data_IF_462445365496
#
_entry.id   IF_462445365496
#
_cell.length_a   1.000
_cell.length_b   1.000
_cell.length_c   1.000
_cell.angle_alpha   90.00
_cell.angle_beta   90.00
_cell.angle_gamma   90.00
#
_symmetry.space_group_name_H-M   'P 1'
#
loop_
_entity.id
_entity.type
_entity.pdbx_description
1 polymer ?
#
# COMPACT_ATOMS: atom_id res chain seq x y z
N UNK A 1 -19.35 4.48 -18.66
CA UNK A 1 -19.21 5.68 -17.66
C UNK A 1 -18.49 5.40 -16.07
N UNK A 2 -17.61 6.23 -15.94
CA UNK A 2 -16.57 5.88 -14.58
C UNK A 2 -17.22 6.65 -13.54
N UNK A 3 -16.86 6.52 -11.91
CA UNK A 3 -17.47 6.69 -11.00
C UNK A 3 -16.10 7.08 -10.35
N UNK A 4 -15.75 8.74 -9.78
CA UNK A 4 -14.99 9.64 -9.67
C UNK A 4 -15.28 9.48 -7.78
N UNK A 5 -14.43 9.00 -7.17
CA UNK A 5 -14.53 8.98 -5.58
C UNK A 5 -13.71 9.83 -4.49
N UNK A 6 -13.99 10.71 -3.81
CA UNK A 6 -12.98 11.08 -2.89
C UNK A 6 -12.91 10.34 -1.71
N UNK A 7 -11.64 10.06 -2.12
CA UNK A 7 -10.77 9.90 -0.53
C UNK A 7 -10.54 11.05 0.56
N UNK A 8 -10.85 11.41 1.76
CA UNK A 8 -10.41 11.86 2.22
C UNK A 8 -9.68 11.21 3.81
N UNK A 9 -8.71 10.97 4.17
CA UNK A 9 -8.04 10.75 5.28
C UNK A 9 -7.45 11.63 6.19
N UNK A 10 -7.99 11.75 7.34
CA UNK A 10 -7.34 12.63 8.61
C UNK A 10 -6.78 11.92 9.57
N UNK A 11 -6.03 11.87 10.15
CA UNK A 11 -5.15 11.59 11.54
C UNK A 11 -4.47 13.04 11.99
N UNK A 12 -5.22 12.81 13.94
CA UNK A 12 -4.60 13.74 14.73
C UNK A 12 -4.32 13.47 15.86
N UNK A 13 -3.15 13.64 16.14
CA UNK A 13 -2.59 13.73 17.59
C UNK A 13 -2.22 14.61 18.24
N UNK A 14 -2.54 15.02 19.32
CA UNK A 14 -2.66 16.30 19.78
C UNK A 14 -1.84 15.35 21.30
N UNK A 15 -0.92 16.75 21.96
CA UNK A 15 -0.34 16.12 23.17
C UNK A 15 -0.59 17.19 23.88
N UNK A 16 -0.34 16.64 25.84
CA UNK A 16 -0.48 17.93 26.45
C UNK A 16 0.67 18.80 26.87
N UNK A 17 1.66 18.19 26.92
CA UNK A 17 2.84 19.07 26.38
C UNK A 17 3.69 18.61 25.21
N UNK A 18 5.11 20.26 24.64
CA UNK A 18 5.55 19.89 23.60
C UNK A 18 6.37 18.72 23.53
N UNK A 19 6.38 17.81 22.39
CA UNK A 19 6.97 16.70 22.46
C UNK A 19 7.95 17.20 21.15
N UNK A 20 9.23 16.32 21.08
CA UNK A 20 9.94 16.01 20.12
C UNK A 20 9.41 14.58 19.54
N UNK A 21 9.21 14.75 18.05
CA UNK A 21 8.86 13.66 17.02
C UNK A 21 9.65 13.32 16.27
N UNK A 22 9.83 11.95 16.29
CA UNK A 22 11.12 11.27 15.53
C UNK A 22 10.78 11.18 14.24
N UNK A 23 11.76 11.04 13.53
CA UNK A 23 11.38 10.67 11.87
C UNK A 23 10.29 10.02 11.61
N UNK A 24 9.13 10.54 10.91
CA UNK A 24 8.07 9.44 10.61
C UNK A 24 7.86 9.46 8.69
N UNK A 25 7.57 7.70 8.58
CA UNK A 25 7.54 7.21 7.31
C UNK A 25 6.01 7.60 7.39
N UNK A 26 5.52 7.94 6.10
CA UNK A 26 4.43 7.85 5.56
C UNK A 26 3.76 7.55 4.37
N UNK A 27 3.20 6.34 4.36
CA UNK A 27 2.60 5.42 3.55
C UNK A 27 1.47 5.35 2.65
N UNK A 28 0.71 6.74 2.42
CA UNK A 28 -0.72 6.83 2.10
C UNK A 28 -0.76 7.26 0.65
N UNK A 29 -0.35 7.20 0.05
CA UNK A 29 0.25 7.52 -1.18
C UNK A 29 -0.07 6.51 -2.29
N UNK A 30 -1.12 6.60 -3.41
CA UNK A 30 -1.59 5.38 -4.20
C UNK A 30 -0.05 4.84 -4.67
N UNK A 31 0.46 3.98 -5.19
CA UNK A 31 1.57 3.36 -5.78
C UNK A 31 1.60 3.81 -7.11
N UNK A 32 2.01 3.64 -8.11
CA UNK A 32 2.56 4.50 -9.39
C UNK A 32 1.52 3.27 -10.16
N UNK A 33 1.89 2.18 -10.00
CA UNK A 33 0.99 0.85 -10.67
C UNK A 33 -0.17 0.63 -10.47
N UNK A 34 -0.60 1.30 -9.60
CA UNK A 34 -2.26 1.13 -9.28
C UNK A 34 -3.05 1.07 -10.56
N UNK A 35 -3.99 -0.24 -10.82
CA UNK A 35 -4.92 0.08 -11.74
C UNK A 35 -5.70 1.07 -11.65
N UNK A 36 -6.03 1.16 -10.44
CA UNK A 36 -7.53 2.96 -10.81
C UNK A 36 -6.11 3.82 -10.61
N UNK A 37 -7.08 4.53 -11.70
CA UNK A 37 -6.37 5.87 -12.41
C UNK A 37 -6.45 7.13 -10.90
N UNK A 38 -5.65 7.38 -10.59
CA UNK A 38 -5.04 8.53 -9.35
C UNK A 38 -5.39 10.05 -10.56
N UNK A 39 -6.73 10.66 -10.06
CA UNK A 39 -6.12 11.97 -10.92
C UNK A 39 -5.75 13.08 -10.01
N UNK A 40 -5.69 12.95 -8.74
CA UNK A 40 -4.90 13.63 -8.10
C UNK A 40 -4.76 13.08 -6.41
N UNK A 41 -3.65 13.63 -5.78
CA UNK A 41 -3.51 13.59 -4.37
C UNK A 41 -2.71 14.72 -3.81
N UNK A 42 -2.91 15.09 -2.33
CA UNK A 42 -2.76 15.75 -1.53
C UNK A 42 -2.08 15.09 -0.33
N UNK A 43 -1.11 15.90 0.39
CA UNK A 43 -0.67 15.08 1.55
C UNK A 43 -0.42 16.81 2.11
N UNK A 44 -0.56 16.84 3.24
CA UNK A 44 -0.68 18.00 4.30
C UNK A 44 -0.19 17.74 5.80
N UNK A 45 0.53 18.16 6.42
CA UNK A 45 1.31 18.00 7.26
C UNK A 45 1.51 19.08 8.59
N UNK A 46 1.15 18.86 9.50
CA UNK A 46 1.37 19.75 10.78
C UNK A 46 2.09 19.31 11.27
N UNK A 47 2.85 20.09 12.30
CA UNK A 47 3.06 21.35 12.16
C UNK A 47 4.08 21.87 10.71
N UNK A 48 4.08 22.87 10.28
CA UNK A 48 4.41 23.36 8.56
C UNK A 48 6.15 23.45 8.66
N UNK A 49 6.67 23.41 10.11
CA UNK A 49 8.22 23.94 9.83
C UNK A 49 8.24 21.92 9.98
N UNK A 50 8.12 21.74 9.13
CA UNK A 50 9.16 20.08 8.46
C UNK A 50 9.74 19.93 7.36
N UNK A 51 10.93 19.03 7.18
CA UNK A 51 11.27 18.21 5.93
C UNK A 51 10.36 17.54 5.89
N UNK A 52 10.20 17.73 4.31
CA UNK A 52 9.80 16.46 3.43
C UNK A 52 10.40 15.64 2.63
N UNK A 53 11.08 14.31 2.67
CA UNK A 53 11.72 13.96 1.58
C UNK A 53 10.89 12.58 0.90
N UNK A 54 10.36 12.33 -0.32
CA UNK A 54 10.14 11.62 -0.98
C UNK A 54 10.63 10.31 -1.57
N UNK A 55 10.59 9.13 -0.98
CA UNK A 55 11.45 7.97 -1.66
C UNK A 55 10.80 7.52 -2.01
N UNK A 56 11.13 5.36 -2.43
CA UNK A 56 10.28 4.21 -2.66
C UNK A 56 10.78 3.44 -2.07
N UNK A 57 9.79 2.47 -1.78
CA UNK A 57 10.35 1.35 -0.86
C UNK A 57 11.09 0.32 -2.31
N UNK A 58 11.92 -0.97 -2.17
CA UNK A 58 12.19 -1.89 -2.90
C UNK A 58 10.85 -2.10 -3.63
N UNK A 59 9.93 -2.30 -3.48
CA UNK A 59 8.51 -2.52 -3.88
C UNK A 59 7.95 -1.28 -4.43
N UNK A 60 8.64 -0.67 -5.43
CA UNK A 60 7.96 0.92 -5.89
C UNK A 60 7.19 1.53 -4.96
N UNK A 61 6.64 1.38 -4.16
CA UNK A 61 5.83 1.62 -3.03
C UNK A 61 6.45 3.73 -2.79
N UNK A 62 5.26 4.32 -2.86
CA UNK A 62 5.96 5.63 -2.41
C UNK A 62 5.78 5.52 -0.72
N UNK A 63 6.93 6.43 -0.44
CA UNK A 63 7.48 6.51 1.22
C UNK A 63 7.41 8.29 1.25
N UNK A 64 6.92 9.00 2.29
CA UNK A 64 6.78 10.48 2.55
C UNK A 64 7.70 10.43 3.99
N UNK A 65 8.92 10.64 3.76
CA UNK A 65 9.83 10.86 5.48
C UNK A 65 9.82 11.99 5.38
N UNK A 66 9.26 12.19 6.88
CA UNK A 66 8.65 13.40 7.58
C UNK A 66 9.93 13.78 8.72
N UNK A 67 10.45 14.59 9.13
CA UNK A 67 11.91 15.12 9.94
C UNK A 67 10.73 16.61 10.61
N UNK A 68 10.82 17.03 11.94
CA UNK A 68 10.27 17.82 12.72
C UNK A 68 11.70 18.52 13.35
N UNK A 69 12.33 19.42 13.10
CA UNK A 69 13.51 20.28 13.57
C UNK A 69 13.14 20.54 15.50
N UNK A 70 11.38 21.04 15.29
CA UNK A 70 11.05 21.61 16.63
C UNK A 70 10.27 20.71 17.55
N UNK A 71 10.14 21.15 18.74
CA UNK A 71 9.30 19.93 19.34
C UNK A 71 7.84 20.99 19.39
N UNK A 72 6.50 20.10 19.05
CA UNK A 72 5.43 20.35 18.82
C UNK A 72 4.24 19.96 20.12
N UNK A 73 2.86 20.46 19.95
CA UNK A 73 2.15 19.64 20.70
C UNK A 73 1.04 19.40 19.90
N UNK A 74 1.28 19.30 18.55
CA UNK A 74 0.48 18.24 17.59
C UNK A 74 1.48 17.70 16.68
N UNK A 75 0.69 16.58 15.94
CA UNK A 75 0.68 15.95 14.68
C UNK A 75 -0.53 15.94 13.88
N UNK A 76 -0.39 16.55 12.86
CA UNK A 76 -1.81 16.62 11.89
C UNK A 76 -0.93 15.53 10.61
N UNK A 77 -1.60 14.84 9.79
CA UNK A 77 -1.76 14.30 8.61
C UNK A 77 -3.03 14.27 7.92
N UNK A 78 -3.40 14.98 6.75
CA UNK A 78 -4.21 15.36 6.16
C UNK A 78 -3.87 15.18 4.70
N UNK A 79 -4.81 13.58 3.96
CA UNK A 79 -4.31 13.23 2.84
C UNK A 79 -5.70 13.04 1.81
N UNK A 80 -5.54 13.72 0.87
CA UNK A 80 -6.84 13.66 -0.46
C UNK A 80 -6.04 12.75 -1.47
N UNK A 81 -7.53 12.66 -2.05
CA UNK A 81 -7.04 11.06 -2.98
C UNK A 81 -8.32 11.63 -4.24
N UNK A 82 -8.64 11.85 -5.40
CA UNK A 82 -9.24 11.30 -6.31
C UNK A 82 -8.92 10.58 -7.19
N UNK A 83 -9.84 9.45 -7.42
CA UNK A 83 -9.13 8.27 -7.79
C UNK A 83 -10.55 8.36 -8.96
N UNK A 84 -10.15 7.98 -10.04
CA UNK A 84 -11.50 7.20 -11.12
C UNK A 84 -11.89 5.75 -11.15
N UNK A 85 -12.97 5.41 -10.63
CA UNK A 85 -13.41 3.75 -10.22
C UNK A 85 -13.68 3.28 -11.79
N UNK A 86 -12.90 3.20 -12.51
CA UNK A 86 -12.98 1.73 -13.82
C UNK A 86 -13.75 0.97 -13.59
N UNK A 87 -14.03 0.26 -14.65
CA UNK A 87 -14.36 -1.63 -14.49
C UNK A 87 -13.60 -2.11 -14.91
N UNK A 88 -12.80 -2.62 -13.93
CA UNK A 88 -11.68 -4.02 -14.19
C UNK A 88 -12.49 -5.16 -14.95
N UNK A 89 -11.96 -5.68 -15.83
CA UNK A 89 -12.26 -6.99 -16.43
C UNK A 89 -11.29 -7.85 -15.26
N UNK A 90 -11.62 -8.38 -14.61
CA UNK A 90 -10.91 -9.59 -13.57
C UNK A 90 -10.24 -10.82 -14.76
N UNK A 91 -10.79 -10.62 -16.25
CA UNK A 91 -10.48 -12.08 -16.99
C UNK A 91 -9.81 -11.39 -18.03
N UNK A 92 -8.85 -9.94 -17.82
CA UNK A 92 -8.08 -9.26 -18.61
C UNK A 92 -6.93 -9.55 -18.50
N UNK A 93 -6.37 -10.45 -18.56
CA UNK A 93 -4.42 -11.24 -18.31
C UNK A 93 -4.66 -12.24 -19.54
N UNK A 94 -3.56 -12.39 -19.41
CA UNK A 94 -2.90 -13.83 -20.24
C UNK A 94 -1.67 -14.69 -19.72
N UNK A 95 -2.08 -15.86 -19.61
CA UNK A 95 -1.63 -17.21 -18.49
C UNK A 95 -0.47 -17.23 -19.32
N UNK A 96 0.87 -17.52 -19.02
CA UNK A 96 1.85 -17.91 -19.20
C UNK A 96 1.68 -19.48 -19.99
N UNK A 97 2.42 -19.71 -20.74
CA UNK A 97 2.15 -21.34 -21.36
C UNK A 97 2.96 -21.97 -20.35
N UNK A 98 3.85 -21.90 -19.49
CA UNK A 98 4.29 -22.20 -18.10
C UNK A 98 3.28 -23.03 -17.43
N UNK A 99 2.17 -21.67 -16.96
CA UNK A 99 1.10 -21.88 -16.17
C UNK A 99 0.11 -21.80 -16.62
N UNK A 100 -0.20 -22.68 -17.43
CA UNK A 100 -1.54 -23.44 -18.25
C UNK A 100 -2.51 -24.33 -17.18
N UNK A 101 -1.27 -25.25 -16.60
CA UNK A 101 -1.68 -26.75 -16.09
C UNK A 101 -1.20 -26.19 -14.56
N UNK A 102 -2.09 -26.50 -13.95
CA UNK A 102 -1.88 -26.71 -12.24
C UNK A 102 -1.49 -28.29 -12.29
N UNK A 103 -0.20 -28.36 -10.91
CA UNK A 103 0.78 -27.41 -10.53
C UNK A 103 1.50 -26.76 -11.51
N UNK A 104 2.10 -25.53 -11.48
CA UNK A 104 3.08 -24.64 -12.16
C UNK A 104 4.53 -24.37 -11.10
N UNK A 105 5.21 -24.28 -11.87
CA UNK A 105 6.61 -23.76 -11.09
C UNK A 105 6.93 -22.19 -11.61
N UNK A 106 7.25 -21.45 -10.72
CA UNK A 106 7.54 -20.32 -11.27
C UNK A 106 9.48 -20.54 -11.87
N UNK A 107 9.76 -19.16 -12.56
CA UNK A 107 11.29 -19.85 -13.32
C UNK A 107 12.08 -19.30 -12.26
N UNK A 108 13.24 -20.03 -11.84
CA UNK A 108 14.18 -19.49 -10.72
C UNK A 108 14.21 -18.44 -10.29
N UNK A 109 14.35 -16.93 -11.01
CA UNK A 109 14.49 -15.41 -10.68
C UNK A 109 13.54 -14.91 -10.32
N UNK A 110 11.81 -15.32 -11.17
CA UNK A 110 10.75 -14.99 -9.94
C UNK A 110 10.39 -15.19 -9.25
N UNK A 111 10.77 -16.60 -8.89
CA UNK A 111 10.57 -17.14 -7.67
C UNK A 111 11.15 -17.33 -6.50
N UNK A 112 12.46 -16.69 -6.92
CA UNK A 112 13.66 -15.46 -6.17
C UNK A 112 12.90 -14.70 -5.56
N UNK A 113 12.48 -13.65 -6.18
CA UNK A 113 11.75 -12.36 -6.53
C UNK A 113 10.84 -12.30 -5.50
N UNK A 114 9.45 -13.30 -5.99
CA UNK A 114 8.62 -13.83 -5.27
C UNK A 114 8.21 -14.19 -3.75
N UNK A 115 9.47 -14.42 -3.20
CA UNK A 115 10.37 -15.60 -1.65
C UNK A 115 9.39 -14.85 -1.03
N UNK A 116 9.06 -13.89 -0.50
CA UNK A 116 8.80 -13.10 0.78
C UNK A 116 7.12 -13.25 0.69
N UNK A 117 6.51 -13.26 -0.67
CA UNK A 117 5.06 -13.40 -1.15
C UNK A 117 4.61 -14.93 -0.99
N UNK A 118 5.42 -15.89 -1.02
CA UNK A 118 5.14 -17.29 -0.81
C UNK A 118 5.37 -17.80 0.02
N UNK A 119 5.69 -17.10 1.49
CA UNK A 119 5.88 -17.36 2.75
C UNK A 119 4.32 -17.14 3.54
N UNK A 120 4.11 -18.40 3.94
CA UNK A 120 2.55 -18.54 4.70
C UNK A 120 3.06 -18.16 5.42
N UNK A 121 2.30 -17.20 6.40
CA UNK A 121 2.35 -16.70 7.96
C UNK A 121 1.09 -16.94 8.45
N UNK A 122 0.33 -17.02 8.42
CA UNK A 122 -0.87 -17.33 8.84
C UNK A 122 -1.28 -19.03 8.74
N UNK A 123 -0.83 -20.14 9.56
CA UNK A 123 -0.86 -21.89 9.68
C UNK A 123 -2.42 -22.48 10.52
N UNK A 124 -3.40 -21.62 10.79
CA UNK A 124 -3.80 -21.60 11.93
C UNK A 124 -4.75 -22.91 11.40
N UNK A 125 -5.70 -23.79 12.45
CA UNK A 125 -6.35 -24.93 12.19
C UNK A 125 -7.20 -24.47 11.22
N UNK A 126 -8.02 -23.68 11.66
CA UNK A 126 -9.49 -23.47 10.63
C UNK A 126 -9.04 -23.03 9.19
N UNK A 127 -7.96 -22.72 9.05
CA UNK A 127 -7.54 -22.03 7.56
C UNK A 127 -6.79 -23.90 7.09
N UNK A 128 -6.38 -24.37 7.88
CA UNK A 128 -6.12 -25.61 7.27
C UNK A 128 -7.36 -26.40 6.70
N UNK A 129 -7.96 -26.20 7.67
CA UNK A 129 -9.32 -27.21 7.41
C UNK A 129 -10.43 -26.56 6.08
N UNK A 130 -10.35 -25.51 6.08
CA UNK A 130 -10.92 -24.91 5.02
C UNK A 130 -10.19 -24.68 3.60
N UNK A 131 -8.89 -25.31 3.62
CA UNK A 131 -8.11 -25.26 2.49
C UNK A 131 -8.31 -26.89 1.95
N UNK A 132 -8.35 -27.16 3.07
CA UNK A 132 -8.46 -29.21 2.84
C UNK A 132 -9.65 -29.90 1.93
N UNK A 133 -10.73 -28.42 2.17
CA UNK A 133 -12.27 -28.86 1.19
C UNK A 133 -12.03 -28.26 0.50
N UNK A 134 -11.06 -27.25 -0.74
CA UNK A 134 -11.08 -26.89 -1.92
C UNK A 134 -10.55 -28.26 -2.88
N UNK A 135 -11.52 -28.35 -3.99
CA UNK A 135 -11.32 -29.37 -4.70
C UNK A 135 -9.93 -28.35 -5.38
N UNK A 136 -9.01 -29.73 -5.62
CA UNK A 136 -7.62 -29.33 -6.20
C UNK A 136 -7.51 -30.04 -8.17
N UNK A 137 -8.94 -30.23 -8.38
CA UNK A 137 -9.11 -31.17 -10.18
C UNK A 137 -9.23 -30.19 -10.76
#
# INVERSE_FOLDING_TARGET
MSLKVVISHKTHYKYDKAISLSPHIIRLRPAPHSRTPIEAYSLKIKPDNHFLNWQQDPFGNYQARVVFPEKTKEFFVDVEIIADMITINPFDFFVEESATNYPFEYKKDLKHELKPYLKIEEDGKLLKEFVKKIDKT
#
